data_IF_979747092992
#
_entry.id   IF_979747092992
#
_cell.length_a   1.000
_cell.length_b   1.000
_cell.length_c   1.000
_cell.angle_alpha   90.00
_cell.angle_beta   90.00
_cell.angle_gamma   90.00
#
_symmetry.space_group_name_H-M   'P 1'
#
loop_
_entity.id
_entity.type
_entity.pdbx_description
1 polymer ?
#
# COMPACT_ATOMS: atom_id res chain seq x y z
N UNK A 1 4.77 -27.33 -7.63
CA UNK A 1 2.98 -27.40 -7.24
C UNK A 1 2.72 -26.32 -6.38
N UNK A 2 2.51 -24.78 -6.79
CA UNK A 2 2.42 -23.89 -5.85
C UNK A 2 1.50 -23.34 -5.22
N UNK A 3 0.78 -23.94 -4.42
CA UNK A 3 -0.38 -23.56 -3.55
C UNK A 3 -0.30 -21.54 -3.01
N UNK A 4 -1.13 -21.53 -3.48
CA UNK A 4 -2.19 -20.07 -3.12
C UNK A 4 -2.28 -20.04 -1.48
N UNK A 5 -2.18 -19.10 -0.87
CA UNK A 5 -2.11 -19.27 0.68
C UNK A 5 -2.20 -17.95 0.76
N UNK A 6 -3.99 -17.60 1.04
CA UNK A 6 -3.98 -15.86 1.48
C UNK A 6 -4.30 -16.10 3.05
N UNK A 7 -3.21 -16.19 3.92
CA UNK A 7 -3.45 -15.35 5.15
C UNK A 7 -2.40 -14.81 5.40
N UNK A 8 -2.81 -13.27 6.46
CA UNK A 8 -3.49 -13.14 7.38
C UNK A 8 -3.29 -11.33 7.81
N UNK A 9 -4.42 -10.70 7.35
CA UNK A 9 -4.76 -9.44 7.51
C UNK A 9 -4.36 -8.97 8.83
N UNK A 10 -3.98 -9.45 10.17
CA UNK A 10 -3.43 -8.94 11.56
C UNK A 10 -2.50 -8.35 11.59
N UNK A 11 -1.23 -8.68 10.54
CA UNK A 11 -0.02 -8.07 10.74
C UNK A 11 0.25 -6.43 10.81
N UNK A 12 -1.04 -5.72 9.93
CA UNK A 12 -1.30 -4.49 9.52
C UNK A 12 -1.21 -3.67 10.73
N UNK A 13 -1.07 -3.65 12.18
CA UNK A 13 -1.92 -3.09 13.09
C UNK A 13 -0.83 -1.43 13.65
N UNK A 14 0.21 -1.88 12.66
CA UNK A 14 1.25 -0.03 13.42
C UNK A 14 1.36 0.96 12.39
N UNK A 15 -0.24 0.70 11.32
CA UNK A 15 -0.11 2.44 10.69
C UNK A 15 -1.52 2.44 10.67
N UNK A 16 -2.06 2.52 11.96
CA UNK A 16 -3.27 3.95 12.46
C UNK A 16 -2.93 4.69 13.75
N UNK A 17 -2.57 5.61 13.48
CA UNK A 17 -2.16 6.80 14.46
C UNK A 17 -2.16 7.70 13.66
N UNK A 18 -3.26 8.65 13.32
CA UNK A 18 -3.60 10.07 13.23
C UNK A 18 -5.55 10.71 13.09
N UNK A 19 -5.63 11.46 14.26
CA UNK A 19 -7.30 11.53 14.76
C UNK A 19 -8.38 11.42 13.36
N UNK A 20 -9.22 11.34 14.34
CA UNK A 20 -10.35 11.99 14.76
C UNK A 20 -11.34 11.22 15.22
N UNK A 21 -11.30 11.90 16.82
CA UNK A 21 -12.69 10.79 17.55
C UNK A 21 -13.48 11.19 17.63
N UNK A 22 -14.73 9.71 16.85
CA UNK A 22 -15.80 9.57 17.00
C UNK A 22 -16.33 9.36 18.60
N UNK A 23 -16.97 10.70 19.18
CA UNK A 23 -17.72 10.19 20.41
C UNK A 23 -18.60 9.16 20.35
N UNK A 24 -18.74 7.92 20.59
CA UNK A 24 -19.47 6.51 20.90
C UNK A 24 -20.08 7.15 21.70
N UNK A 25 -21.89 7.47 21.08
CA UNK A 25 -23.32 7.45 22.06
C UNK A 25 -23.73 5.85 21.64
N UNK A 26 -23.60 5.56 23.02
CA UNK A 26 -24.50 4.21 22.98
C UNK A 26 -25.96 4.50 23.10
N UNK A 27 -26.51 4.22 22.10
CA UNK A 27 -28.36 3.98 22.83
C UNK A 27 -28.36 3.56 23.86
N UNK A 28 -29.55 4.12 24.69
CA UNK A 28 -30.04 2.92 25.84
C UNK A 28 -30.52 1.58 25.52
N UNK A 29 -30.37 0.66 26.05
CA UNK A 29 -30.73 -0.53 26.12
C UNK A 29 -32.76 -0.54 27.22
N UNK A 30 -33.45 -0.24 26.49
CA UNK A 30 -34.69 -0.55 27.10
C UNK A 30 -35.63 -0.97 26.24
N UNK A 31 -36.31 -2.11 26.32
CA UNK A 31 -37.35 -3.34 26.28
C UNK A 31 -38.10 -2.65 26.00
N UNK A 32 -39.05 -2.44 24.68
CA UNK A 32 -40.52 -2.70 24.97
C UNK A 32 -40.84 -2.73 23.21
N UNK A 33 -41.84 -3.51 23.05
CA UNK A 33 -43.30 -3.74 21.77
C UNK A 33 -43.80 -2.54 21.34
N UNK A 34 -43.64 -2.10 20.24
CA UNK A 34 -45.00 -1.68 19.43
C UNK A 34 -44.38 -1.38 18.04
N UNK A 35 -45.20 -2.43 17.20
CA UNK A 35 -45.00 -2.77 15.47
C UNK A 35 -45.45 -1.40 15.29
N UNK A 36 -44.61 -0.38 14.66
CA UNK A 36 -45.02 0.90 13.62
C UNK A 36 -43.98 2.10 13.73
N UNK A 37 -42.79 1.57 13.50
CA UNK A 37 -42.25 2.76 12.52
C UNK A 37 -41.39 2.23 11.26
N UNK A 38 -42.03 1.56 10.45
CA UNK A 38 -41.82 1.34 9.07
C UNK A 38 -41.93 2.82 8.45
N UNK A 39 -40.94 3.75 8.72
CA UNK A 39 -40.60 4.84 7.86
C UNK A 39 -38.78 5.44 8.84
N UNK A 40 -37.71 4.71 8.08
CA UNK A 40 -37.06 5.86 7.87
C UNK A 40 -35.60 5.24 7.07
N UNK A 41 -36.20 4.91 5.66
CA UNK A 41 -35.33 5.11 4.66
C UNK A 41 -34.91 6.21 4.40
N UNK A 42 -33.91 6.53 5.51
CA UNK A 42 -32.83 7.27 4.84
C UNK A 42 -31.75 6.73 4.81
N UNK A 43 -31.43 6.27 4.02
CA UNK A 43 -30.08 5.97 3.71
C UNK A 43 -29.28 7.00 3.88
N UNK A 44 -28.67 7.13 4.73
CA UNK A 44 -27.75 7.37 5.79
C UNK A 44 -26.59 6.84 4.64
N UNK A 45 -25.75 7.97 3.49
CA UNK A 45 -25.03 7.91 2.71
C UNK A 45 -23.62 7.09 3.85
N UNK A 46 -23.02 6.16 3.79
CA UNK A 46 -22.14 5.95 4.23
C UNK A 46 -20.94 6.76 4.30
N UNK A 47 -20.26 7.45 5.62
CA UNK A 47 -19.33 8.15 5.26
C UNK A 47 -18.10 7.24 4.50
N UNK A 48 -18.34 7.34 3.16
CA UNK A 48 -16.81 6.71 2.24
C UNK A 48 -15.90 7.85 2.49
N UNK A 49 -15.21 7.21 3.71
CA UNK A 49 -13.98 7.64 3.74
C UNK A 49 -13.09 6.98 2.71
N UNK A 50 -12.62 8.00 1.41
CA UNK A 50 -11.77 7.10 0.66
C UNK A 50 -10.34 6.82 0.83
N UNK A 51 -10.13 5.71 1.00
CA UNK A 51 -9.16 4.70 1.91
C UNK A 51 -8.60 4.36 0.57
N UNK A 52 -7.19 4.72 0.33
CA UNK A 52 -6.04 4.86 -0.57
C UNK A 52 -5.45 3.67 -0.77
N UNK A 53 -5.83 3.02 -1.81
CA UNK A 53 -5.79 1.39 -2.29
C UNK A 53 -4.08 2.13 -3.02
N UNK A 54 -3.36 0.99 -3.01
CA UNK A 54 -2.23 0.51 -3.41
C UNK A 54 -2.13 -1.13 -4.21
N UNK A 55 -2.06 -0.94 -5.34
CA UNK A 55 -1.75 -2.31 -6.31
C UNK A 55 -0.93 -2.37 -6.60
N UNK A 56 -0.04 -3.82 -6.34
CA UNK A 56 1.38 -3.93 -7.13
C UNK A 56 0.33 -4.98 -8.34
N UNK A 57 1.78 -5.02 -9.45
CA UNK A 57 1.55 -5.87 -10.56
C UNK A 57 3.05 -5.91 -11.14
N UNK A 58 3.33 -6.78 -12.02
CA UNK A 58 4.22 -7.19 -12.70
C UNK A 58 4.76 -8.79 -12.44
N UNK A 59 5.85 -8.84 -13.48
CA UNK A 59 5.54 -10.48 -14.45
C UNK A 59 6.70 -10.83 -12.82
N UNK A 60 5.42 -12.08 -12.83
CA UNK A 60 5.62 -13.01 -11.56
C UNK A 60 6.66 -14.07 -11.03
N UNK A 61 7.87 -13.76 -12.48
CA UNK A 61 9.19 -14.87 -12.74
C UNK A 61 9.81 -14.01 -13.32
N UNK A 62 11.43 -14.01 -13.14
CA UNK A 62 12.21 -13.31 -13.65
C UNK A 62 13.47 -14.25 -14.06
N UNK A 63 14.19 -14.59 -14.97
CA UNK A 63 15.54 -15.26 -14.93
C UNK A 63 16.64 -14.23 -14.40
N UNK A 64 17.72 -15.25 -13.56
CA UNK A 64 18.77 -14.32 -13.05
C UNK A 64 19.37 -13.68 -14.39
N UNK A 65 20.47 -12.26 -14.09
CA UNK A 65 20.80 -11.60 -14.69
C UNK A 65 19.97 -10.61 -15.86
N UNK A 66 18.28 -10.93 -15.45
CA UNK A 66 17.68 -10.30 -16.48
C UNK A 66 17.09 -9.26 -15.23
N UNK A 67 16.27 -8.43 -16.16
CA UNK A 67 15.60 -6.59 -15.47
C UNK A 67 14.55 -7.48 -14.69
N UNK A 68 13.82 -6.92 -13.75
CA UNK A 68 12.49 -6.69 -13.70
C UNK A 68 12.14 -5.25 -13.43
N UNK A 69 10.57 -5.31 -14.01
CA UNK A 69 9.92 -4.30 -13.71
C UNK A 69 8.33 -4.09 -13.09
N UNK A 70 8.32 -3.87 -11.37
CA UNK A 70 7.11 -3.81 -11.01
C UNK A 70 6.31 -2.36 -11.19
N UNK A 71 4.86 -2.36 -10.69
CA UNK A 71 4.04 -1.19 -10.94
C UNK A 71 3.08 -1.23 -9.94
N UNK A 72 3.22 0.25 -9.16
CA UNK A 72 2.14 0.43 -8.48
C UNK A 72 1.26 1.45 -8.97
N UNK A 73 -0.20 0.66 -8.95
CA UNK A 73 -1.22 1.71 -8.97
C UNK A 73 -2.16 2.19 -7.71
N UNK A 74 -2.03 3.89 -7.90
CA UNK A 74 -3.27 4.43 -6.92
C UNK A 74 -3.92 4.70 -7.19
N UNK A 75 -4.91 4.60 -6.07
CA UNK A 75 -6.36 4.58 -5.96
C UNK A 75 -6.57 5.30 -4.84
N UNK A 76 -7.46 6.71 -5.41
CA UNK A 76 -7.83 7.41 -4.32
C UNK A 76 -6.76 8.35 -3.47
N UNK A 77 -5.59 8.72 -3.77
CA UNK A 77 -4.54 9.34 -4.04
C UNK A 77 -3.90 10.11 -5.28
N UNK A 78 -3.02 10.94 -5.23
CA UNK A 78 -2.04 11.28 -6.58
C UNK A 78 -0.59 10.84 -5.93
N UNK A 79 -0.11 10.76 -7.14
CA UNK A 79 1.30 10.07 -7.10
C UNK A 79 2.11 11.16 -6.90
N UNK A 80 2.12 12.49 -7.77
CA UNK A 80 2.52 13.20 -7.68
C UNK A 80 2.43 14.29 -6.43
N UNK A 81 1.70 13.36 -5.27
CA UNK A 81 1.55 14.00 -3.87
C UNK A 81 2.56 15.14 -3.54
N UNK A 82 3.11 15.63 -3.08
CA UNK A 82 4.47 16.12 -2.36
C UNK A 82 4.86 16.20 -0.71
N UNK A 83 3.41 15.88 -0.02
CA UNK A 83 3.37 15.38 1.13
C UNK A 83 3.51 13.93 1.47
N UNK A 84 3.58 13.47 0.07
CA UNK A 84 3.51 11.90 0.57
C UNK A 84 4.50 10.93 0.21
N UNK A 85 5.30 10.12 0.38
CA UNK A 85 6.31 9.15 0.12
C UNK A 85 5.83 7.72 -0.21
N UNK A 86 5.99 6.89 -1.66
CA UNK A 86 5.89 6.12 -2.38
C UNK A 86 7.01 5.28 -2.25
N UNK A 87 6.84 4.11 -1.71
CA UNK A 87 7.90 3.33 -0.45
C UNK A 87 7.85 1.82 -1.50
N UNK A 88 8.91 1.17 -1.99
CA UNK A 88 8.89 -0.32 -1.90
C UNK A 88 8.88 -1.37 -0.53
N UNK A 89 8.47 -2.23 -0.28
CA UNK A 89 9.10 -2.99 0.33
C UNK A 89 9.13 -4.42 -0.04
N UNK A 90 9.75 -5.26 0.54
CA UNK A 90 9.81 -6.87 0.34
C UNK A 90 10.12 -7.70 1.09
N UNK A 91 9.43 -8.95 0.99
CA UNK A 91 9.45 -10.08 1.51
C UNK A 91 9.79 -11.42 1.66
N UNK A 92 11.66 -11.30 1.33
CA UNK A 92 11.85 -13.14 1.50
C UNK A 92 11.54 -14.17 1.91
N UNK A 93 11.57 -15.29 1.28
CA UNK A 93 11.05 -16.64 2.01
C UNK A 93 11.47 -16.55 2.86
N UNK A 94 10.47 -16.73 4.34
CA UNK A 94 11.47 -16.81 5.70
C UNK A 94 11.92 -16.16 6.78
N UNK A 95 11.99 -14.72 5.84
CA UNK A 95 12.43 -13.41 6.14
C UNK A 95 11.28 -12.76 6.42
N UNK A 96 11.68 -11.55 7.22
CA UNK A 96 10.52 -10.11 7.52
C UNK A 96 10.62 -9.53 6.34
N UNK A 97 9.82 -8.73 6.91
CA UNK A 97 9.97 -7.45 6.07
C UNK A 97 11.49 -6.53 5.79
N UNK A 98 11.63 -6.40 4.58
CA UNK A 98 12.66 -5.53 4.20
C UNK A 98 12.63 -4.39 3.50
N UNK A 99 12.93 -3.32 3.69
CA UNK A 99 12.81 -1.92 2.80
C UNK A 99 13.70 -1.88 1.59
N UNK A 100 13.10 -1.20 0.54
CA UNK A 100 13.80 -1.65 -0.46
C UNK A 100 14.28 -0.03 -0.91
N UNK A 101 13.25 1.05 -1.12
CA UNK A 101 13.70 2.24 -1.04
C UNK A 101 12.19 2.91 -1.25
N UNK A 102 12.37 4.27 -1.48
CA UNK A 102 11.46 5.59 -1.40
C UNK A 102 11.66 6.34 -2.87
N UNK A 103 10.35 7.18 -3.06
CA UNK A 103 10.33 7.84 -3.84
C UNK A 103 9.80 9.09 -3.08
N UNK A 104 10.08 10.20 -3.15
CA UNK A 104 9.63 11.67 -2.66
C UNK A 104 9.55 13.04 -3.18
N UNK A 105 9.11 13.40 -2.69
CA UNK A 105 9.21 15.36 -2.96
C UNK A 105 9.70 16.11 -1.46
N UNK A 106 10.61 16.71 -2.03
CA UNK A 106 11.84 17.68 -1.62
C UNK A 106 11.72 18.92 -1.35
N UNK A 107 12.63 19.55 -2.59
CA UNK A 107 12.46 20.97 -3.44
C UNK A 107 12.86 20.19 -4.94
N UNK A 108 12.66 19.01 -5.02
CA UNK A 108 13.29 18.14 -6.34
C UNK A 108 12.10 16.59 -5.85
N UNK A 109 11.95 16.17 -6.74
CA UNK A 109 11.91 14.21 -7.09
C UNK A 109 13.47 13.77 -6.50
N UNK A 110 12.96 13.09 -5.41
CA UNK A 110 14.76 12.47 -4.90
C UNK A 110 13.91 10.56 -4.59
N UNK A 111 14.98 10.05 -4.44
CA UNK A 111 14.59 8.55 -4.50
C UNK A 111 16.03 8.10 -3.57
N UNK A 112 15.78 7.43 -2.37
CA UNK A 112 16.92 6.86 -1.44
C UNK A 112 16.58 5.04 -2.05
N UNK A 113 17.32 4.32 -1.48
CA UNK A 113 17.54 3.13 -1.86
C UNK A 113 18.12 2.11 -0.63
N UNK A 114 18.22 0.71 -0.07
CA UNK A 114 18.72 -0.06 0.85
C UNK A 114 20.41 0.22 0.17
N UNK A 115 21.47 0.10 0.98
CA UNK A 115 22.87 0.03 0.24
C UNK A 115 22.96 -1.35 -0.44
N UNK A 116 22.21 -2.50 -0.32
CA UNK A 116 22.76 -3.87 -1.22
C UNK A 116 21.68 -3.66 -2.25
N UNK A 117 20.93 -3.00 -2.22
CA UNK A 117 20.06 -2.40 -4.06
C UNK A 117 21.10 -1.33 -4.54
N UNK A 118 21.43 -0.42 -4.45
CA UNK A 118 22.02 0.46 -4.93
C UNK A 118 22.87 0.61 -6.21
N UNK A 119 22.49 1.46 -6.96
CA UNK A 119 23.57 0.91 -8.22
C UNK A 119 22.82 -0.12 -9.55
N UNK A 120 21.44 -0.70 -8.88
CA UNK A 120 20.92 -1.54 -9.47
C UNK A 120 19.62 -1.36 -9.83
N UNK A 121 19.02 -0.37 -8.86
CA UNK A 121 18.20 -0.32 -8.29
C UNK A 121 17.47 1.16 -8.90
N UNK A 122 15.98 1.37 -9.66
CA UNK A 122 15.49 2.87 -10.31
C UNK A 122 13.78 2.68 -9.84
N UNK A 123 13.40 3.51 -9.11
CA UNK A 123 12.18 3.46 -8.51
C UNK A 123 12.03 5.18 -9.38
N UNK A 124 10.51 5.10 -9.85
CA UNK A 124 10.31 5.88 -10.71
C UNK A 124 8.88 6.50 -10.71
N UNK A 125 8.25 7.59 -11.51
CA UNK A 125 6.59 7.42 -10.91
C UNK A 125 6.24 7.83 -12.49
N UNK A 126 5.06 7.75 -13.33
CA UNK A 126 4.27 7.90 -13.95
C UNK A 126 3.11 9.06 -13.32
N UNK A 127 3.11 10.19 -13.51
CA UNK A 127 2.15 11.21 -13.37
C UNK A 127 0.66 10.62 -14.20
N UNK A 128 0.55 10.67 -15.26
CA UNK A 128 -0.49 10.71 -16.24
C UNK A 128 -1.17 9.10 -16.33
N UNK A 129 -0.41 7.94 -15.28
CA UNK A 129 -1.32 6.85 -14.82
C UNK A 129 -1.69 7.06 -13.69
N UNK A 130 -1.03 7.66 -13.12
CA UNK A 130 -1.01 7.71 -11.82
C UNK A 130 -0.20 6.22 -10.42
N UNK A 131 0.79 5.55 -10.97
CA UNK A 131 1.53 4.64 -11.18
C UNK A 131 3.48 5.47 -10.88
N UNK A 132 3.41 4.07 -9.53
CA UNK A 132 4.89 4.34 -10.02
C UNK A 132 5.48 2.85 -9.57
N UNK A 133 7.11 2.66 -10.32
CA UNK A 133 7.66 1.80 -10.48
C UNK A 133 9.44 1.45 -10.08
N UNK A 134 9.27 -0.02 -9.61
CA UNK A 134 10.40 -0.57 -9.61
C UNK A 134 11.33 -1.37 -10.29
N UNK A 135 12.01 -0.43 -11.21
CA UNK A 135 13.03 -1.09 -11.85
C UNK A 135 14.34 -1.79 -11.34
N UNK A 136 14.30 -3.24 -11.44
CA UNK A 136 15.74 -3.61 -10.83
C UNK A 136 16.49 -4.45 -11.94
N UNK A 137 18.08 -3.96 -11.98
CA UNK A 137 18.32 -5.06 -13.12
C UNK A 137 20.05 -6.26 -12.79
N UNK A 138 19.92 -6.69 -13.35
CA UNK A 138 20.72 -7.99 -12.83
C UNK A 138 20.59 -8.18 -11.63
N UNK A 139 19.05 -9.24 -12.05
CA UNK A 139 18.47 -9.73 -10.52
C UNK A 139 19.27 -10.77 -10.25
N UNK A 140 19.22 -11.47 -8.81
CA UNK A 140 20.07 -12.46 -8.55
C UNK A 140 19.24 -13.23 -7.41
N UNK A 141 19.61 -14.47 -7.21
CA UNK A 141 18.90 -15.23 -6.04
C UNK A 141 17.95 -14.74 -5.09
N UNK A 142 19.26 -13.58 -4.31
CA UNK A 142 18.87 -13.05 -3.29
C UNK A 142 17.78 -11.80 -3.55
N UNK A 143 17.37 -11.36 -4.73
CA UNK A 143 16.38 -10.79 -4.94
C UNK A 143 14.53 -11.39 -5.29
N UNK A 144 14.82 -13.10 -4.84
CA UNK A 144 13.27 -13.72 -5.27
C UNK A 144 12.60 -12.83 -3.61
N UNK A 145 11.47 -12.50 -3.68
CA UNK A 145 11.08 -12.44 -2.47
C UNK A 145 9.55 -11.05 -2.98
N UNK A 146 8.59 -11.47 -2.04
CA UNK A 146 7.13 -10.82 -2.43
C UNK A 146 7.22 -9.49 -1.96
N UNK A 147 6.81 -8.67 -3.23
CA UNK A 147 7.44 -7.03 -2.96
C UNK A 147 6.00 -6.34 -3.29
N UNK A 148 5.82 -5.49 -2.13
CA UNK A 148 4.62 -4.52 -1.92
C UNK A 148 5.16 -2.96 -1.74
N UNK A 149 3.67 -2.64 -2.13
CA UNK A 149 3.79 -1.13 -2.05
C UNK A 149 3.41 -0.28 -0.39
N UNK A 150 4.14 0.74 -0.27
CA UNK A 150 3.64 1.06 1.19
C UNK A 150 3.50 2.62 0.97
N UNK A 151 2.62 3.52 1.55
CA UNK A 151 2.58 5.13 1.23
C UNK A 151 3.31 5.09 3.06
N UNK A 152 3.70 6.27 2.76
CA UNK A 152 4.29 7.07 3.68
C UNK A 152 4.09 8.63 3.99
N UNK A 153 3.69 8.94 5.58
CA UNK A 153 3.95 10.80 5.37
C UNK A 153 5.54 11.44 5.29
N UNK A 154 5.60 12.18 4.78
CA UNK A 154 6.70 13.33 4.79
C UNK A 154 6.33 13.94 5.84
#
# INVERSE_FOLDING_TARGET
MYKYNPLDPSSLNWLRHSGHSCLQLFPPRHMMKSLLMFLSLLASPSCVLSIVQLQESGPGLAKPSQSLRLTCTITSDSVSSTSTTWEWIRQPPGKGLEWVGRIYYRSSWGTDYTSSLQGRTTITQDTSKNEYYLQMISLTAADTATYYCARGSQ
#
